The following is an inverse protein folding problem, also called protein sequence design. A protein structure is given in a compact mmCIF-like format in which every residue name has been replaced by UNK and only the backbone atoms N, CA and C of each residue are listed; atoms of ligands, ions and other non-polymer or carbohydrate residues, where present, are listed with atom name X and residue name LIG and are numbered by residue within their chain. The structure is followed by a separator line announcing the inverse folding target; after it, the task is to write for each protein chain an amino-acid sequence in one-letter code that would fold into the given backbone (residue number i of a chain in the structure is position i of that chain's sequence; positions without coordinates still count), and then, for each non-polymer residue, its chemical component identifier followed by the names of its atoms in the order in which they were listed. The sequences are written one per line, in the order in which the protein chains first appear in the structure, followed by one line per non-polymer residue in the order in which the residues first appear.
data_IF_719363803034
#
_entry.id   IF_719363803034
#
_cell.length_a   1.000
_cell.length_b   1.000
_cell.length_c   1.000
_cell.angle_alpha   90.00
_cell.angle_beta   90.00
_cell.angle_gamma   90.00
#
_symmetry.space_group_name_H-M   'P 1'
#
loop_
_entity.id
_entity.type
_entity.pdbx_description
1 polymer ?
#
# COMPACT_ATOMS: atom_id res chain seq x y z
N UNK A 1 -23.49 -6.01 3.61
CA UNK A 1 -22.89 -4.68 3.19
C UNK A 1 -22.03 -5.87 2.33
N UNK A 2 -21.68 -5.66 0.94
CA UNK A 2 -20.96 -6.26 -0.13
C UNK A 2 -19.43 -6.20 0.12
N UNK A 3 -18.66 -7.07 0.58
CA UNK A 3 -17.31 -7.31 1.28
C UNK A 3 -16.32 -6.77 0.06
N UNK A 4 -16.69 -6.62 -1.14
CA UNK A 4 -16.24 -6.17 -2.24
C UNK A 4 -16.55 -4.62 -2.35
N UNK A 5 -17.62 -4.32 -1.77
CA UNK A 5 -17.57 -2.41 -1.92
C UNK A 5 -16.41 -1.69 -0.64
N UNK A 6 -16.82 -2.83 0.34
CA UNK A 6 -15.74 -2.57 1.26
C UNK A 6 -13.97 -2.29 1.17
N UNK A 7 -14.02 -3.68 0.48
CA UNK A 7 -12.36 -3.68 -0.29
C UNK A 7 -12.31 -2.79 -1.53
N UNK A 8 -13.07 -2.08 -2.40
CA UNK A 8 -12.74 -0.88 -3.20
C UNK A 8 -12.56 -0.03 -2.50
N UNK A 9 -13.46 0.70 -1.44
CA UNK A 9 -13.32 2.05 -0.52
C UNK A 9 -11.98 1.95 -0.19
N UNK A 10 -11.18 0.75 0.38
CA UNK A 10 -10.06 0.46 1.25
C UNK A 10 -9.08 0.99 0.32
N UNK A 11 -9.17 0.15 -1.14
CA UNK A 11 -8.38 0.18 -1.84
C UNK A 11 -7.79 2.16 -2.60
N UNK A 12 -9.04 2.17 -2.38
CA UNK A 12 -8.79 3.69 -3.35
C UNK A 12 -8.62 4.66 -1.77
N UNK A 13 -8.81 4.23 -0.58
CA UNK A 13 -8.15 4.83 0.25
C UNK A 13 -6.70 4.78 0.80
N UNK A 14 -5.96 3.56 -0.04
CA UNK A 14 -4.59 3.07 0.32
C UNK A 14 -3.58 4.19 -0.70
N UNK A 15 -4.73 3.80 -2.16
CA UNK A 15 -4.14 4.71 -3.45
C UNK A 15 -3.89 6.35 -3.26
N UNK A 16 -4.75 6.83 -2.27
CA UNK A 16 -4.43 7.87 -1.73
C UNK A 16 -3.45 8.24 -0.57
N UNK A 17 -2.89 7.45 0.30
CA UNK A 17 -1.88 7.49 1.05
C UNK A 17 -0.78 6.84 0.13
N UNK A 18 -0.65 6.15 -0.80
CA UNK A 18 0.49 6.02 -1.47
C UNK A 18 0.90 7.51 -2.03
N UNK A 19 -0.47 8.03 -2.64
CA UNK A 19 -0.11 9.85 -3.17
C UNK A 19 0.54 10.80 -1.87
N UNK A 20 0.19 10.18 -0.82
CA UNK A 20 0.52 11.66 0.01
C UNK A 20 1.99 11.09 0.25
N UNK A 21 2.08 9.59 0.42
CA UNK A 21 3.71 9.46 0.72
C UNK A 21 4.56 9.76 -0.22
N UNK A 22 4.42 9.95 -1.35
CA UNK A 22 5.05 10.63 -2.68
C UNK A 22 5.15 12.19 -2.65
N UNK A 23 4.42 12.54 -2.36
CA UNK A 23 4.26 13.92 -1.95
C UNK A 23 5.05 14.09 -0.37
N UNK A 24 5.15 13.36 -0.09
CA UNK A 24 6.31 13.44 1.65
C UNK A 24 7.61 13.38 0.73
N UNK A 25 7.91 11.89 0.32
CA UNK A 25 9.02 11.99 -0.38
C UNK A 25 9.56 13.34 -0.86
N UNK A 26 8.92 13.81 -2.05
CA UNK A 26 9.21 15.14 -2.66
C UNK A 26 9.75 16.10 -1.95
N UNK A 27 8.91 16.09 -1.41
CA UNK A 27 9.48 17.31 0.25
C UNK A 27 10.55 17.02 0.63
N UNK A 28 11.05 16.05 1.42
CA UNK A 28 11.77 15.46 1.61
C UNK A 28 13.37 15.21 0.83
N UNK A 29 12.99 14.79 -0.68
CA UNK A 29 14.24 15.51 -1.53
C UNK A 29 14.67 16.72 -2.04
N UNK A 30 13.74 17.63 -1.78
CA UNK A 30 13.62 18.83 -2.18
C UNK A 30 15.05 19.87 -1.01
N UNK A 31 13.86 19.13 0.22
CA UNK A 31 14.67 19.69 1.54
C UNK A 31 16.56 19.16 2.06
N UNK A 32 16.53 17.92 1.69
CA UNK A 32 17.99 16.92 1.60
C UNK A 32 18.12 16.07 0.81
N UNK A 33 18.78 16.46 -0.41
CA UNK A 33 19.42 15.79 -1.42
C UNK A 33 20.74 14.76 -1.30
N UNK A 34 20.06 13.62 -1.38
CA UNK A 34 20.98 12.31 -1.14
C UNK A 34 20.07 10.88 -2.42
N UNK A 35 21.33 10.90 -3.35
CA UNK A 35 21.04 10.14 -4.28
C UNK A 35 20.78 8.68 -3.63
N UNK A 36 21.62 7.96 -2.74
CA UNK A 36 20.88 6.82 -1.91
C UNK A 36 19.34 7.08 -1.68
N UNK A 37 18.86 8.65 -1.01
CA UNK A 37 17.60 8.30 -0.48
C UNK A 37 16.99 8.72 -1.79
N UNK A 38 17.22 9.20 -2.95
CA UNK A 38 16.30 9.02 -3.70
C UNK A 38 15.71 7.88 -4.68
N UNK A 39 16.72 7.10 -5.28
CA UNK A 39 16.78 5.80 -5.16
C UNK A 39 15.61 4.72 -4.22
N UNK A 40 15.65 4.95 -3.16
CA UNK A 40 15.28 3.67 -1.95
C UNK A 40 13.64 4.47 -2.19
N UNK A 41 13.87 5.74 -2.13
CA UNK A 41 12.12 6.22 -1.81
C UNK A 41 11.93 6.18 -3.50
N UNK A 42 12.13 6.12 -4.41
CA UNK A 42 11.36 6.12 -5.76
C UNK A 42 10.86 4.53 -5.35
N UNK A 43 12.06 3.75 -5.47
CA UNK A 43 11.75 1.97 -5.07
C UNK A 43 10.29 1.40 -4.28
N UNK A 44 10.82 2.23 -2.98
CA UNK A 44 9.99 2.34 -2.07
C UNK A 44 8.62 2.71 -2.39
N UNK A 45 8.01 3.77 -2.34
CA UNK A 45 6.80 4.82 -2.67
C UNK A 45 6.11 4.90 -4.48
N UNK A 46 7.17 4.71 -5.04
CA UNK A 46 6.79 4.46 -6.44
C UNK A 46 6.16 2.85 -6.59
N UNK A 47 6.89 1.84 -6.03
CA UNK A 47 6.19 0.64 -5.55
C UNK A 47 5.46 0.32 -5.61
N UNK A 48 5.40 0.98 -4.43
CA UNK A 48 3.73 1.36 -3.07
C UNK A 48 2.72 1.89 -4.29
N UNK A 49 2.75 2.82 -5.06
CA UNK A 49 2.04 3.52 -5.77
C UNK A 49 0.92 2.47 -6.65
N UNK A 50 2.51 1.89 -7.59
CA UNK A 50 1.94 1.16 -8.46
C UNK A 50 1.01 -0.19 -8.32
N UNK A 51 1.41 -0.82 -6.54
CA UNK A 51 0.98 -1.43 -6.12
C UNK A 51 -0.42 -1.46 -5.80
N UNK A 52 -0.21 0.10 -4.80
CA UNK A 52 -2.08 0.19 -5.29
C UNK A 52 -2.71 0.18 -6.29
N UNK A 53 -2.45 0.49 -7.52
CA UNK A 53 -2.74 0.44 -8.91
C UNK A 53 -3.56 -0.83 -8.81
N UNK A 54 -1.96 -1.65 -8.91
CA UNK A 54 -3.06 -3.10 -9.39
C UNK A 54 -3.95 -3.65 -8.49
N UNK A 55 -3.74 -3.18 -6.75
CA UNK A 55 -4.71 -3.41 -5.95
C UNK A 55 -6.34 -3.46 -6.64
N UNK A 56 -6.71 -1.95 -6.76
CA UNK A 56 -7.51 -1.27 -7.68
C UNK A 56 -8.37 -1.92 -8.91
N UNK A 57 -6.97 -2.39 -9.82
CA UNK A 57 -7.35 -3.40 -10.84
C UNK A 57 -7.57 -4.57 -10.66
N UNK A 58 -7.35 -5.42 -9.43
CA UNK A 58 -7.63 -6.78 -9.08
C UNK A 58 -8.97 -6.74 -8.41
N UNK A 59 -9.07 -6.05 -7.71
CA UNK A 59 -10.22 -5.63 -7.30
C UNK A 59 -11.52 -5.47 -8.03
N UNK A 60 -11.48 -4.91 -8.83
CA UNK A 60 -12.62 -4.54 -10.07
C UNK A 60 -12.58 -6.31 -10.82
N UNK A 61 -11.92 -6.08 -11.69
CA UNK A 61 -11.41 -7.75 -12.59
C UNK A 61 -11.48 -8.98 -11.51
N UNK A 62 -11.68 -9.00 -9.91
CA UNK A 62 -11.73 -9.93 -9.67
C UNK A 62 -10.66 -11.18 -9.47
N UNK A 63 -9.99 -10.63 -9.75
CA UNK A 63 -8.44 -11.74 -10.32
C UNK A 63 -7.57 -11.59 -8.89
N UNK A 64 -6.96 -12.40 -8.04
CA UNK A 64 -6.45 -12.32 -7.15
C UNK A 64 -5.26 -11.98 -7.46
N UNK A 65 -4.25 -12.33 -8.59
CA UNK A 65 -2.83 -12.09 -9.50
C UNK A 65 -3.19 -10.67 -9.02
N UNK A 66 -3.75 -9.80 -9.39
CA UNK A 66 -3.37 -8.06 -8.81
C UNK A 66 -3.51 -7.79 -7.83
N UNK A 67 -3.91 -8.43 -6.72
CA UNK A 67 -3.84 -8.49 -5.48
C UNK A 67 -2.66 -8.52 -4.70
N UNK A 68 -2.33 -9.74 -4.83
CA UNK A 68 -0.82 -10.53 -4.40
C UNK A 68 0.23 -9.45 -4.45
N UNK A 69 0.85 -8.79 -5.27
CA UNK A 69 1.78 -8.00 -5.08
C UNK A 69 1.83 -6.77 -4.02
N UNK A 70 0.47 -6.45 -4.13
CA UNK A 70 0.14 -4.71 -2.80
C UNK A 70 0.19 -5.81 -1.73
N UNK A 71 -0.06 -6.77 -1.01
CA UNK A 71 -0.05 -7.67 -0.13
C UNK A 71 1.57 -7.41 0.45
N UNK A 72 2.29 -7.77 -0.37
CA UNK A 72 3.76 -8.10 -0.10
C UNK A 72 4.35 -7.02 -0.11
N UNK A 73 4.59 -5.83 -1.12
CA UNK A 73 4.79 -4.85 -1.25
C UNK A 73 4.51 -3.68 0.02
N UNK A 74 2.93 -4.04 0.51
CA UNK A 74 2.13 -3.10 1.68
C UNK A 74 3.19 -3.34 2.83
N UNK A 75 3.70 -4.71 3.01
CA UNK A 75 4.83 -5.51 4.34
C UNK A 75 6.09 -4.76 4.18
N UNK A 76 6.44 -4.80 2.95
CA UNK A 76 7.84 -3.85 3.22
C UNK A 76 7.88 -2.75 3.23
N UNK A 77 6.56 -1.88 2.80
CA UNK A 77 6.82 -0.48 2.68
C UNK A 77 6.03 -0.09 4.69
N UNK A 78 5.35 -1.09 5.33
CA UNK A 78 5.24 -0.92 6.77
C UNK A 78 6.12 -0.86 7.37
N UNK A 79 7.47 -1.93 7.41
CA UNK A 79 8.71 -2.21 7.95
C UNK A 79 9.25 -0.66 7.84
N UNK A 80 9.79 -0.54 6.49
CA UNK A 80 10.65 0.55 6.44
C UNK A 80 10.08 2.25 7.17
N UNK A 81 8.78 2.42 6.58
CA UNK A 81 7.63 3.36 7.47
C UNK A 81 8.17 3.49 8.46
N UNK A 82 7.85 2.37 9.48
CA UNK A 82 8.11 2.43 10.63
C UNK A 82 9.51 2.47 11.41
N UNK A 83 10.56 1.99 10.37
CA UNK A 83 12.52 2.51 10.90
C UNK A 83 12.06 4.29 10.54
N UNK A 84 11.71 4.66 9.36
CA UNK A 84 11.63 6.17 9.50
C UNK A 84 10.55 6.85 10.61
N UNK A 85 9.87 6.30 11.15
CA UNK A 85 8.64 6.91 12.34
C UNK A 85 9.64 6.90 13.62
N UNK A 86 10.35 5.63 13.99
CA UNK A 86 11.52 6.13 14.76
C UNK A 86 12.29 7.33 14.88
N UNK A 87 13.01 7.74 13.32
CA UNK A 87 14.08 8.60 13.44
C UNK A 87 13.48 9.55 13.50
N UNK A 88 12.33 9.88 12.87
CA UNK A 88 11.69 11.73 12.60
C UNK A 88 10.42 11.79 13.07
N UNK A 89 9.75 10.97 14.68
CA UNK A 89 8.90 11.51 15.23
C UNK A 89 7.78 11.37 14.75
N UNK A 90 7.69 11.48 13.55
CA UNK A 90 6.45 12.02 12.15
C UNK A 90 4.85 11.50 12.54
N UNK A 91 4.27 12.02 13.59
CA UNK A 91 2.61 11.78 13.79
C UNK A 91 1.55 11.36 12.64
N UNK A 92 1.88 12.31 11.69
CA UNK A 92 1.36 12.19 10.21
C UNK A 92 1.50 10.99 9.60
N UNK A 93 3.17 10.10 9.17
CA UNK A 93 3.70 9.60 8.90
C UNK A 93 3.10 7.71 9.79
N UNK A 94 2.96 8.18 11.19
CA UNK A 94 2.67 6.73 11.98
C UNK A 94 0.89 6.70 11.91
N UNK A 95 0.21 8.02 11.71
CA UNK A 95 -1.61 7.57 11.62
C UNK A 95 -1.26 6.93 10.27
N UNK A 96 -0.89 7.23 9.18
CA UNK A 96 -1.04 6.91 7.53
C UNK A 96 -0.62 5.22 7.43
N UNK A 97 0.49 4.95 8.27
CA UNK A 97 1.16 3.29 8.54
C UNK A 97 0.08 2.78 9.23
N UNK A 98 -0.53 3.09 10.34
CA UNK A 98 -1.45 2.46 10.93
C UNK A 98 -2.82 1.91 10.50
N UNK A 99 -3.32 3.02 9.26
CA UNK A 99 -4.15 3.22 8.07
C UNK A 99 -4.02 1.73 7.84
N UNK A 100 -2.53 1.77 6.97
CA UNK A 100 -2.24 0.72 5.82
C UNK A 100 -1.95 -0.63 6.08
N UNK A 101 -1.46 -0.90 7.59
CA UNK A 101 -1.44 -1.90 8.36
C UNK A 101 -3.22 -2.74 8.32
N UNK A 102 -3.87 -1.67 9.12
CA UNK A 102 -5.34 -2.37 9.33
C UNK A 102 -6.17 -2.19 8.14
N UNK A 103 -5.74 -1.90 6.89
CA UNK A 103 -6.42 -2.19 5.83
C UNK A 103 -5.68 -3.59 4.84
N UNK A 104 -4.85 -3.94 5.48
CA UNK A 104 -3.99 -5.41 5.03
C UNK A 104 -5.03 -6.35 5.34
N UNK A 105 -5.61 -6.57 6.68
CA UNK A 105 -6.39 -7.46 6.73
C UNK A 105 -7.63 -8.38 6.18
N UNK A 106 -8.65 -7.05 5.85
CA UNK A 106 -9.75 -7.36 5.05
C UNK A 106 -9.57 -7.51 3.55
N UNK A 107 -8.46 -7.12 3.42
CA UNK A 107 -8.12 -7.88 1.72
C UNK A 107 -7.18 -8.16 1.67
N UNK A 108 -6.61 -8.99 2.47
CA UNK A 108 -6.28 -10.51 2.57
C UNK A 108 -7.39 -11.84 2.55
N UNK A 109 -8.47 -11.28 3.83
CA UNK A 109 -9.04 -11.92 3.54
C UNK A 109 -10.01 -12.21 2.48
N UNK A 110 -10.67 -11.61 1.59
CA UNK A 110 -11.02 -10.83 0.14
C UNK A 110 -10.35 -11.63 -0.76
N UNK A 111 -8.85 -11.53 -0.59
CA UNK A 111 -8.24 -12.50 -1.98
C UNK A 111 -7.78 -14.01 -1.91
N UNK A 112 -8.54 -14.27 -0.21
CA UNK A 112 -8.74 -16.08 -0.16
C UNK A 112 -9.63 -16.44 -0.79
N UNK A 113 -10.64 -15.47 -0.31
CA UNK A 113 -12.26 -15.88 -0.92
C UNK A 113 -11.66 -16.17 -2.30
N UNK A 114 -11.40 -15.45 -3.39
CA UNK A 114 -11.27 -15.16 -4.66
C UNK A 114 -10.59 -15.99 -5.01
N UNK A 115 -9.74 -16.82 -4.40
CA UNK A 115 -8.85 -17.73 -4.71
C UNK A 115 -9.51 -19.29 -4.52
N UNK A 116 -10.74 -19.37 -3.72
CA UNK A 116 -11.24 -20.90 -3.30
C UNK A 116 -12.54 -20.78 -4.32
N UNK A 117 -12.66 -19.82 -5.00
CA UNK A 117 -13.91 -19.74 -6.02
C UNK A 117 -13.41 -19.65 -7.17
N UNK A 118 -12.29 -19.81 -7.76
CA UNK A 118 -11.31 -20.18 -9.29
C UNK A 118 -11.35 -21.66 -9.51
N UNK A 119 -11.50 -22.48 -7.57
CA UNK A 119 -10.91 -23.95 -8.03
C UNK A 119 -12.24 -24.71 -8.47
N UNK A 120 -12.68 -25.56 -9.34
CA UNK A 120 -13.46 -26.14 -9.89
C UNK A 120 -13.53 -27.53 -8.89
N UNK A 121 -14.79 -27.78 -8.53
CA UNK A 121 -15.22 -28.58 -7.51
C UNK A 121 -15.41 -29.56 -8.78
#
# INVERSE_FOLDING_TARGET
MDNKKLCNIIAYINLVIAAIYCVFFLIGIVTNFSLMGLIGGILMYGGFLAACVLLVIGLRSDRQFYIMPWLVVTAIVCIMNIVVVVQSFSVILLILTVIVIASWFPIFKYSRQLDRSSLPT
#
